data_IF_257234854361
#
_entry.id   IF_257234854361
#
_cell.length_a   1.000
_cell.length_b   1.000
_cell.length_c   1.000
_cell.angle_alpha   90.00
_cell.angle_beta   90.00
_cell.angle_gamma   90.00
#
_symmetry.space_group_name_H-M   'P 1'
#
loop_
_entity.id
_entity.type
_entity.pdbx_description
1 polymer ?
#
# COMPACT_ATOMS: atom_id res chain seq x y z
N UNK A 1 42.09 -4.12 10.93
CA UNK A 1 42.03 -4.04 12.40
C UNK A 1 40.84 -4.19 13.12
N UNK A 2 40.72 -5.78 13.68
CA UNK A 2 39.23 -6.68 14.15
C UNK A 2 39.35 -6.22 15.77
N UNK A 3 38.23 -5.33 15.91
CA UNK A 3 38.02 -4.79 17.28
C UNK A 3 36.66 -5.85 18.06
N UNK A 4 36.99 -7.01 18.21
CA UNK A 4 35.80 -7.96 18.95
C UNK A 4 35.17 -6.45 20.26
N UNK A 5 33.99 -6.38 20.54
CA UNK A 5 33.08 -5.70 21.71
C UNK A 5 32.35 -7.27 22.15
N UNK A 6 33.59 -7.57 23.50
CA UNK A 6 32.36 -8.57 24.57
C UNK A 6 31.82 -7.62 24.89
N UNK A 7 30.51 -7.97 25.22
CA UNK A 7 28.74 -7.68 25.81
C UNK A 7 29.11 -8.50 26.94
N UNK A 8 29.46 -8.42 28.01
CA UNK A 8 29.42 -9.06 29.47
C UNK A 8 27.61 -8.70 29.90
N UNK A 9 27.27 -9.64 30.06
CA UNK A 9 25.34 -9.83 30.83
C UNK A 9 25.71 -9.53 32.27
N UNK A 10 25.56 -8.73 33.16
CA UNK A 10 25.63 -8.72 34.12
C UNK A 10 24.06 -9.03 34.93
N UNK A 11 23.68 -9.99 35.40
CA UNK A 11 22.40 -10.49 35.99
C UNK A 11 22.59 -9.38 37.55
N UNK A 12 21.08 -8.63 37.41
CA UNK A 12 20.27 -8.32 38.81
C UNK A 12 19.16 -8.34 39.04
N UNK A 13 19.02 -9.12 40.09
CA UNK A 13 17.42 -9.78 40.34
C UNK A 13 17.30 -8.90 41.26
N UNK A 14 15.75 -8.47 41.39
CA UNK A 14 15.20 -7.92 42.28
C UNK A 14 14.00 -8.60 42.35
N UNK A 15 14.04 -9.24 43.49
CA UNK A 15 12.40 -9.99 43.88
C UNK A 15 11.62 -9.17 43.98
N UNK A 16 10.16 -9.72 43.39
CA UNK A 16 9.11 -9.98 44.22
C UNK A 16 8.14 -10.79 44.03
N UNK A 17 8.43 -11.55 45.29
CA UNK A 17 7.65 -12.84 45.49
C UNK A 17 5.54 -12.61 45.09
N UNK A 18 5.50 -12.88 43.59
CA UNK A 18 4.14 -13.24 43.00
C UNK A 18 3.55 -14.60 43.23
N UNK A 19 2.62 -15.10 43.91
CA UNK A 19 2.63 -16.49 43.94
C UNK A 19 2.34 -17.42 42.75
N UNK A 20 3.13 -18.36 42.96
CA UNK A 20 3.07 -19.37 41.27
C UNK A 20 1.66 -20.12 41.41
N UNK A 21 0.65 -19.74 42.34
CA UNK A 21 -0.18 -21.21 42.07
C UNK A 21 -1.65 -20.75 41.57
N UNK A 22 -2.12 -19.98 41.28
CA UNK A 22 -3.11 -18.94 40.12
C UNK A 22 -3.72 -18.50 38.80
N UNK A 23 -2.23 -18.39 38.12
CA UNK A 23 -2.10 -17.90 37.04
C UNK A 23 -2.23 -19.71 35.90
N UNK A 24 -2.29 -20.40 36.52
CA UNK A 24 -2.26 -21.69 35.52
C UNK A 24 -3.28 -22.26 35.06
N UNK A 25 -4.72 -21.65 35.83
CA UNK A 25 -6.04 -22.31 35.52
C UNK A 25 -6.78 -21.36 34.49
N UNK A 26 -6.19 -20.58 34.12
CA UNK A 26 -6.84 -19.46 32.96
C UNK A 26 -6.21 -19.80 31.45
N UNK A 27 -5.95 -20.25 31.20
CA UNK A 27 -4.84 -20.48 30.10
C UNK A 27 -4.88 -21.86 29.26
N UNK A 28 -5.85 -22.84 29.58
CA UNK A 28 -5.85 -24.56 29.69
C UNK A 28 -7.30 -24.48 28.77
N UNK A 29 -7.85 -23.18 28.06
CA UNK A 29 -9.32 -23.51 27.37
C UNK A 29 -9.53 -22.97 26.24
N UNK A 30 -8.51 -22.21 25.70
CA UNK A 30 -8.47 -21.35 24.44
C UNK A 30 -7.24 -21.96 23.83
N UNK A 31 -6.90 -22.92 23.22
CA UNK A 31 -6.34 -22.93 21.92
C UNK A 31 -6.57 -24.14 21.39
N UNK A 32 -7.65 -23.19 20.35
CA UNK A 32 -8.21 -23.43 18.96
C UNK A 32 -7.26 -22.16 18.62
N UNK A 33 -6.23 -23.20 17.97
CA UNK A 33 -5.47 -22.05 16.87
C UNK A 33 -6.15 -21.48 15.84
N UNK A 34 -6.76 -20.42 16.07
CA UNK A 34 -6.88 -19.13 14.24
C UNK A 34 -5.83 -19.83 13.49
N UNK A 35 -5.71 -20.09 12.34
CA UNK A 35 -5.17 -19.85 11.39
C UNK A 35 -5.13 -18.08 10.69
N UNK A 36 -4.09 -17.26 11.06
CA UNK A 36 -4.20 -15.82 10.47
C UNK A 36 -3.98 -16.37 9.16
N UNK A 37 -5.12 -15.42 8.68
CA UNK A 37 -5.23 -15.39 7.04
C UNK A 37 -4.18 -15.38 6.47
N UNK A 38 -4.14 -16.39 5.82
CA UNK A 38 -2.78 -15.95 4.60
C UNK A 38 -3.05 -14.82 3.59
N UNK A 39 -2.08 -14.10 3.74
CA UNK A 39 -1.44 -12.89 3.32
C UNK A 39 -2.57 -12.35 2.34
N UNK A 40 -3.60 -11.93 2.07
CA UNK A 40 -4.53 -10.95 1.42
C UNK A 40 -3.05 -10.28 0.68
N UNK A 41 -2.92 -11.11 -0.63
CA UNK A 41 -2.56 -10.56 -2.28
C UNK A 41 -3.75 -9.76 -2.64
N UNK A 42 -3.41 -8.59 -2.72
CA UNK A 42 -4.14 -6.94 -2.59
C UNK A 42 -4.52 -7.26 -4.57
N UNK A 43 -4.93 -8.49 -4.57
CA UNK A 43 -5.39 -8.47 -6.01
C UNK A 43 -5.79 -7.50 -7.03
N UNK A 44 -4.88 -6.90 -7.77
CA UNK A 44 -4.99 -5.85 -8.76
C UNK A 44 -7.15 -6.38 -9.42
N UNK A 45 -7.58 -5.34 -8.64
CA UNK A 45 -9.50 -6.08 -9.10
C UNK A 45 -8.53 -5.56 -10.81
N UNK A 46 -9.21 -6.51 -11.62
CA UNK A 46 -8.81 -6.26 -12.93
C UNK A 46 -10.19 -5.70 -13.06
N UNK A 47 -10.34 -4.61 -14.33
CA UNK A 47 -11.45 -4.54 -14.94
C UNK A 47 -12.39 -4.92 -15.44
N UNK A 48 -13.69 -5.47 -14.40
CA UNK A 48 -14.34 -6.53 -15.13
C UNK A 48 -14.80 -6.54 -17.26
N UNK A 49 -14.15 -7.39 -17.27
CA UNK A 49 -14.98 -8.05 -18.82
C UNK A 49 -16.13 -7.50 -19.02
N UNK A 50 -16.96 -6.34 -19.41
CA UNK A 50 -18.17 -6.37 -19.93
C UNK A 50 -18.49 -7.50 -20.93
N UNK A 51 -19.26 -8.62 -20.82
CA UNK A 51 -19.63 -9.43 -21.43
C UNK A 51 -21.11 -8.84 -22.52
N UNK A 52 -20.41 -8.35 -24.08
CA UNK A 52 -21.72 -7.91 -24.41
C UNK A 52 -22.64 -9.08 -25.01
N UNK A 53 -23.49 -9.34 -24.02
CA UNK A 53 -24.88 -10.39 -23.95
C UNK A 53 -25.99 -9.73 -24.75
N UNK A 54 -26.53 -10.48 -25.88
CA UNK A 54 -27.85 -10.00 -25.72
C UNK A 54 -28.12 -9.69 -28.04
N UNK A 55 -28.63 -9.78 -28.54
CA UNK A 55 -28.96 -9.84 -29.84
C UNK A 55 -28.82 -8.52 -30.30
N UNK A 56 -28.46 -8.01 -31.67
CA UNK A 56 -28.04 -6.68 -31.94
C UNK A 56 -29.55 -5.94 -32.34
N UNK A 57 -29.63 -4.94 -31.79
CA UNK A 57 -31.11 -4.04 -31.90
C UNK A 57 -30.62 -2.85 -32.82
N UNK A 58 -31.51 -2.44 -33.25
CA UNK A 58 -31.90 -1.85 -34.18
C UNK A 58 -33.10 -0.14 -33.62
N UNK A 59 -32.00 0.75 -33.03
CA UNK A 59 -31.76 1.93 -32.68
C UNK A 59 -33.20 2.70 -33.28
N UNK A 60 -33.64 2.49 -34.54
CA UNK A 60 -34.06 3.02 -35.05
C UNK A 60 -36.04 2.44 -35.24
N UNK A 61 -35.42 1.37 -35.21
CA UNK A 61 -36.93 0.95 -35.37
C UNK A 61 -37.24 0.24 -33.41
N UNK A 62 -36.44 0.15 -32.89
CA UNK A 62 -36.77 -0.26 -31.71
C UNK A 62 -36.63 1.11 -30.35
N UNK A 63 -37.46 1.34 -29.49
CA UNK A 63 -37.24 2.24 -28.31
C UNK A 63 -36.64 1.28 -27.07
N UNK A 64 -35.25 1.70 -27.32
CA UNK A 64 -34.32 0.90 -26.05
C UNK A 64 -34.60 2.45 -25.24
N UNK A 65 -34.62 2.03 -23.55
CA UNK A 65 -34.52 3.09 -22.36
C UNK A 65 -33.40 2.62 -21.50
N UNK A 66 -32.60 3.42 -21.16
CA UNK A 66 -31.70 2.98 -19.93
C UNK A 66 -32.45 3.23 -18.95
N UNK A 67 -31.37 2.89 -17.54
CA UNK A 67 -32.04 2.78 -16.19
C UNK A 67 -32.69 4.06 -15.71
N UNK A 68 -32.22 4.93 -16.38
CA UNK A 68 -32.73 6.27 -16.34
C UNK A 68 -34.07 6.94 -16.86
N UNK A 69 -34.70 5.74 -17.82
CA UNK A 69 -35.29 5.92 -18.49
C UNK A 69 -34.90 6.75 -20.37
N UNK A 70 -33.92 6.90 -20.45
CA UNK A 70 -33.79 7.85 -21.36
C UNK A 70 -33.75 6.87 -22.71
N UNK A 71 -34.24 7.52 -23.13
CA UNK A 71 -34.25 6.72 -25.01
C UNK A 71 -32.51 6.12 -25.19
N UNK A 72 -32.71 5.81 -25.78
CA UNK A 72 -30.75 5.03 -25.85
C UNK A 72 -30.69 5.22 -27.66
N UNK A 73 -30.54 6.45 -28.27
CA UNK A 73 -30.16 6.64 -29.81
C UNK A 73 -28.94 6.79 -29.87
N UNK A 74 -28.34 6.90 -31.15
CA UNK A 74 -27.02 7.17 -31.57
C UNK A 74 -26.67 8.82 -31.15
N UNK A 75 -27.22 9.54 -30.80
CA UNK A 75 -27.28 11.29 -30.04
C UNK A 75 -26.47 10.44 -28.94
N UNK A 76 -27.66 9.72 -28.15
CA UNK A 76 -26.90 9.30 -26.98
C UNK A 76 -26.10 8.50 -26.48
N UNK A 77 -25.32 7.69 -27.65
CA UNK A 77 -24.31 7.02 -27.82
C UNK A 77 -23.06 8.06 -27.76
N UNK A 78 -23.35 8.84 -29.09
CA UNK A 78 -22.33 9.67 -29.83
C UNK A 78 -21.55 10.42 -28.14
N UNK A 79 -23.18 11.38 -27.24
CA UNK A 79 -22.22 11.89 -25.95
C UNK A 79 -21.87 11.14 -25.11
N UNK A 80 -22.21 9.86 -24.76
CA UNK A 80 -21.75 9.10 -23.77
C UNK A 80 -20.09 8.36 -23.92
N UNK A 81 -19.96 8.54 -25.41
CA UNK A 81 -18.84 8.22 -25.80
C UNK A 81 -17.63 9.46 -25.61
N UNK A 82 -18.24 10.44 -26.05
CA UNK A 82 -17.42 12.00 -25.94
C UNK A 82 -17.23 11.97 -24.56
N UNK A 83 -17.98 11.96 -23.38
CA UNK A 83 -17.81 11.67 -21.94
C UNK A 83 -16.25 11.09 -21.65
N UNK A 84 -16.37 9.96 -21.68
CA UNK A 84 -15.83 9.10 -21.50
C UNK A 84 -14.45 9.32 -21.81
N UNK A 85 -14.23 9.58 -23.09
CA UNK A 85 -13.15 10.35 -23.70
C UNK A 85 -12.38 11.28 -23.18
N UNK A 86 -13.17 11.66 -22.71
CA UNK A 86 -13.21 13.52 -21.89
C UNK A 86 -11.96 13.00 -21.06
N UNK A 87 -13.06 11.80 -20.07
CA UNK A 87 -12.29 11.43 -18.59
C UNK A 87 -11.49 10.37 -18.98
N UNK A 88 -10.65 9.87 -19.60
CA UNK A 88 -9.94 9.26 -19.84
C UNK A 88 -8.76 10.45 -20.10
N UNK A 89 -8.73 10.96 -20.81
CA UNK A 89 -7.81 12.14 -21.10
C UNK A 89 -7.25 12.85 -20.19
N UNK A 90 -8.68 13.13 -19.07
CA UNK A 90 -8.18 13.54 -17.71
C UNK A 90 -7.03 12.75 -16.88
N UNK A 91 -7.79 11.30 -16.88
CA UNK A 91 -7.22 10.58 -16.00
C UNK A 91 -5.76 9.80 -16.10
N UNK A 92 -5.35 9.87 -17.61
CA UNK A 92 -4.01 9.92 -18.50
C UNK A 92 -3.00 10.83 -17.76
N UNK A 93 -2.47 10.89 -16.24
CA UNK A 93 -1.79 11.61 -16.24
C UNK A 93 -0.64 11.29 -17.09
N UNK A 94 0.29 12.55 -16.85
CA UNK A 94 1.36 12.98 -17.80
C UNK A 94 2.27 12.27 -18.00
N UNK A 95 2.15 11.59 -19.27
CA UNK A 95 3.58 10.47 -19.78
C UNK A 95 4.64 10.78 -19.31
N UNK A 96 5.38 9.78 -19.38
CA UNK A 96 6.97 10.24 -18.71
C UNK A 96 7.73 10.37 -19.49
N UNK A 97 8.52 11.08 -19.76
CA UNK A 97 9.63 11.57 -20.63
C UNK A 97 10.41 9.90 -21.67
N UNK A 98 10.88 9.08 -20.59
CA UNK A 98 11.14 8.02 -21.26
C UNK A 98 10.04 7.43 -22.44
N UNK A 99 9.13 6.72 -21.56
CA UNK A 99 7.81 6.09 -22.71
C UNK A 99 7.66 4.93 -21.94
N UNK A 100 8.98 4.17 -21.05
CA UNK A 100 8.92 3.09 -20.06
C UNK A 100 8.13 3.51 -18.88
N UNK A 101 6.97 3.19 -18.11
CA UNK A 101 6.82 2.90 -16.59
C UNK A 101 7.93 2.67 -15.81
N UNK A 102 9.33 2.58 -15.95
CA UNK A 102 9.89 2.40 -14.22
C UNK A 102 10.03 2.63 -13.16
N UNK A 103 9.51 1.78 -12.56
CA UNK A 103 9.80 2.73 -11.31
C UNK A 103 10.77 2.41 -10.80
N UNK A 104 11.60 3.66 -9.65
CA UNK A 104 12.05 3.72 -9.15
C UNK A 104 12.68 2.81 -8.16
N UNK A 105 14.05 2.67 -7.95
CA UNK A 105 14.91 1.39 -7.12
C UNK A 105 14.45 1.66 -5.99
N UNK A 106 13.73 0.85 -4.66
CA UNK A 106 13.89 1.32 -3.65
C UNK A 106 14.87 0.31 -2.74
N UNK A 107 15.49 0.42 -1.68
CA UNK A 107 15.83 0.57 -0.38
C UNK A 107 15.31 0.15 0.96
N UNK A 108 15.09 -0.76 1.22
CA UNK A 108 14.84 -0.55 2.82
C UNK A 108 15.74 -0.95 3.47
N UNK A 109 15.81 -0.70 5.23
CA UNK A 109 16.66 -0.30 5.84
C UNK A 109 15.91 -1.29 7.08
N UNK A 110 16.87 -2.36 8.07
CA UNK A 110 16.22 -2.87 9.77
C UNK A 110 16.95 -1.52 10.40
N UNK A 111 16.33 -0.58 11.25
CA UNK A 111 17.12 0.20 12.44
C UNK A 111 16.30 0.17 13.79
N UNK A 112 16.83 0.03 14.77
CA UNK A 112 16.79 0.50 16.34
C UNK A 112 15.77 1.49 16.32
N UNK A 113 14.54 0.65 16.71
CA UNK A 113 13.05 2.15 17.23
C UNK A 113 13.83 3.33 17.84
N UNK A 114 15.18 3.42 18.55
CA UNK A 114 15.43 4.45 19.20
C UNK A 114 16.37 5.60 17.79
N UNK A 115 16.65 4.81 16.58
CA UNK A 115 17.25 5.72 15.90
C UNK A 115 16.52 6.30 15.23
N UNK A 116 15.18 5.70 14.76
CA UNK A 116 14.41 5.94 13.78
C UNK A 116 13.41 6.88 14.55
N UNK A 117 13.20 7.35 16.01
CA UNK A 117 12.92 8.42 16.71
C UNK A 117 13.80 9.71 16.11
N UNK A 118 15.11 8.88 16.40
CA UNK A 118 15.76 10.71 16.24
C UNK A 118 15.96 11.06 14.83
N UNK A 119 15.83 9.87 13.63
CA UNK A 119 15.95 10.77 12.19
C UNK A 119 14.36 11.25 12.07
N UNK A 120 13.61 10.75 12.97
CA UNK A 120 11.96 11.78 12.48
C UNK A 120 12.18 13.16 13.32
N UNK A 121 12.81 13.05 14.86
CA UNK A 121 12.99 14.60 15.28
C UNK A 121 13.86 15.16 14.38
N UNK A 122 14.54 15.18 13.52
CA UNK A 122 15.83 15.54 13.35
C UNK A 122 15.32 16.42 11.70
N UNK A 123 14.49 15.35 10.94
CA UNK A 123 13.87 15.78 9.85
C UNK A 123 12.48 17.29 9.86
N UNK A 124 11.89 16.72 11.18
CA UNK A 124 11.03 17.90 11.79
C UNK A 124 11.49 19.12 11.93
N UNK A 125 12.49 18.91 12.53
CA UNK A 125 13.59 20.16 13.24
C UNK A 125 14.04 21.30 11.64
N UNK A 126 14.63 20.04 10.90
CA UNK A 126 14.86 20.63 9.07
C UNK A 126 13.84 21.17 8.08
N UNK A 127 12.36 20.64 8.68
CA UNK A 127 11.21 20.72 7.81
C UNK A 127 11.44 20.03 6.30
N UNK A 128 11.94 18.65 6.88
CA UNK A 128 12.19 17.62 5.61
C UNK A 128 11.43 16.54 5.78
N UNK A 129 11.42 15.11 5.21
CA UNK A 129 11.52 13.60 5.12
C UNK A 129 12.36 12.92 6.08
N UNK A 130 11.99 11.93 6.31
CA UNK A 130 12.93 11.06 6.74
C UNK A 130 13.76 10.05 6.00
N UNK A 131 12.81 10.14 4.62
CA UNK A 131 13.48 9.52 3.18
C UNK A 131 14.38 11.05 2.81
N UNK A 132 14.41 11.97 2.53
CA UNK A 132 14.95 12.69 2.33
C UNK A 132 16.28 13.15 3.09
N UNK A 133 16.71 12.94 4.19
CA UNK A 133 17.52 13.11 5.22
C UNK A 133 17.91 12.08 5.02
N UNK A 134 17.79 10.45 4.54
CA UNK A 134 18.17 9.19 4.89
C UNK A 134 19.19 9.51 3.23
N UNK A 135 18.15 9.49 2.34
CA UNK A 135 18.84 10.27 0.91
C UNK A 135 20.20 10.87 0.71
N UNK A 136 19.97 11.94 1.36
CA UNK A 136 21.46 12.79 1.50
C UNK A 136 22.54 12.36 2.45
N UNK A 137 22.11 11.81 3.61
CA UNK A 137 23.35 11.11 4.46
C UNK A 137 23.80 9.95 3.54
N UNK A 138 23.02 8.89 2.84
CA UNK A 138 23.58 8.38 1.88
C UNK A 138 24.20 8.74 0.58
N UNK A 139 24.10 10.01 0.31
CA UNK A 139 24.40 10.47 -1.16
C UNK A 139 26.03 11.39 -0.42
N UNK A 140 26.51 11.78 0.73
CA UNK A 140 27.31 12.27 1.72
C UNK A 140 28.19 10.91 1.52
N UNK A 141 27.87 10.17 2.36
CA UNK A 141 28.67 8.60 2.29
C UNK A 141 29.51 8.43 1.55
N UNK A 142 28.32 8.19 0.11
CA UNK A 142 29.23 7.46 -1.10
C UNK A 142 30.07 8.59 -1.68
N UNK A 143 30.21 9.61 -1.36
CA UNK A 143 30.92 11.06 -2.04
C UNK A 143 32.10 10.57 -1.63
N UNK A 144 32.13 10.53 -0.11
CA UNK A 144 33.53 10.36 0.30
C UNK A 144 34.67 8.89 0.03
#
# INVERSE_FOLDING_TARGET
MTEAFDVRIVSGARKHSISRRRIEQALLSQTEAHPLPKEATMSRRGKPAYKITGPEIDLKAEVVLDSKGCRVDQAYVDRALAEVEEDIAKRAGRPSLTGKSEHSPHVSFRITPELKARAEQTAREQGTTVSKLAREAFERFLAS
#
